data_IF_065593982608
#
_entry.id   IF_065593982608
#
_cell.length_a   1.000
_cell.length_b   1.000
_cell.length_c   1.000
_cell.angle_alpha   90.00
_cell.angle_beta   90.00
_cell.angle_gamma   90.00
#
_symmetry.space_group_name_H-M   'P 1'
#
loop_
_entity.id
_entity.type
_entity.pdbx_description
1 polymer ?
#
# COMPACT_ATOMS: atom_id res chain seq x y z
N UNK A 1 -26.74 4.28 -25.84
CA UNK A 1 -25.35 4.73 -25.23
C UNK A 1 -24.94 4.08 -23.80
N UNK A 2 -24.33 3.28 -23.92
CA UNK A 2 -24.02 2.34 -22.83
C UNK A 2 -22.82 2.79 -21.77
N UNK A 3 -23.34 3.45 -20.80
CA UNK A 3 -22.36 3.76 -19.80
C UNK A 3 -21.54 3.01 -18.96
N UNK A 4 -20.59 2.14 -19.59
CA UNK A 4 -19.51 1.22 -19.22
C UNK A 4 -18.95 2.10 -18.05
N UNK A 5 -19.51 2.17 -16.89
CA UNK A 5 -18.52 2.80 -15.66
C UNK A 5 -17.54 1.75 -15.39
N UNK A 6 -16.35 1.59 -15.55
CA UNK A 6 -15.19 1.05 -15.17
C UNK A 6 -15.10 0.50 -13.71
N UNK A 7 -15.48 -0.89 -13.54
CA UNK A 7 -15.61 -1.54 -12.32
C UNK A 7 -14.24 -0.79 -11.29
N UNK A 8 -14.77 -0.10 -10.46
CA UNK A 8 -13.82 0.44 -9.03
C UNK A 8 -12.96 -0.76 -8.60
N UNK A 9 -11.72 -1.20 -8.95
CA UNK A 9 -11.24 -1.67 -8.33
C UNK A 9 -10.95 -1.97 -6.74
N UNK A 10 -11.16 -2.93 -5.99
CA UNK A 10 -10.54 -2.82 -5.10
C UNK A 10 -9.38 -2.32 -4.85
N UNK A 11 -8.57 -1.37 -3.71
CA UNK A 11 -7.36 -1.02 -3.99
C UNK A 11 -6.26 -1.40 -2.82
N UNK A 12 -5.17 -1.38 -3.10
CA UNK A 12 -4.58 -1.67 -2.08
C UNK A 12 -3.67 -0.33 -1.52
N UNK A 13 -3.46 0.07 -0.32
CA UNK A 13 -2.95 1.24 0.41
C UNK A 13 -2.52 0.99 1.68
N UNK A 14 -1.25 1.94 2.16
CA UNK A 14 -0.65 1.75 3.23
C UNK A 14 -0.87 3.03 3.77
N UNK A 15 -1.16 3.36 5.01
CA UNK A 15 -1.26 4.32 5.50
C UNK A 15 0.00 4.57 6.51
N UNK A 16 1.09 5.87 6.54
CA UNK A 16 2.24 6.02 7.25
C UNK A 16 1.72 7.30 8.06
N UNK A 17 1.23 6.81 9.75
CA UNK A 17 0.92 7.55 10.43
C UNK A 17 1.91 8.52 10.82
N UNK A 18 2.51 9.61 11.02
CA UNK A 18 3.44 10.87 11.18
C UNK A 18 3.11 10.98 12.93
N UNK A 19 2.27 11.47 13.19
CA UNK A 19 1.63 11.70 14.32
C UNK A 19 0.07 12.11 14.94
N UNK A 20 -0.21 10.92 15.71
CA UNK A 20 -2.03 10.42 16.23
C UNK A 20 -2.29 12.08 16.39
N UNK A 21 -1.84 13.10 16.39
CA UNK A 21 -2.17 14.10 17.01
C UNK A 21 -3.06 15.12 16.09
N UNK A 22 -2.34 14.89 14.81
CA UNK A 22 -2.63 15.30 13.41
C UNK A 22 -2.56 14.35 12.22
N UNK A 23 -3.71 13.44 12.07
CA UNK A 23 -3.78 12.53 10.84
C UNK A 23 -3.56 13.28 9.32
N UNK A 24 -4.02 14.72 9.59
CA UNK A 24 -3.66 15.31 8.22
C UNK A 24 -2.38 15.39 7.45
N UNK A 25 -1.14 15.16 8.68
CA UNK A 25 -0.22 14.96 7.96
C UNK A 25 0.34 13.45 7.73
N UNK A 26 -0.60 12.12 7.68
CA UNK A 26 -0.12 11.02 7.48
C UNK A 26 -0.07 10.63 6.02
N UNK A 27 1.11 10.01 5.54
CA UNK A 27 1.22 9.91 4.32
C UNK A 27 0.42 8.72 3.68
N UNK A 28 0.39 8.93 2.53
CA UNK A 28 -0.43 7.65 2.05
C UNK A 28 0.26 6.64 0.35
N UNK A 29 0.36 5.77 0.66
CA UNK A 29 0.28 4.78 -0.58
C UNK A 29 -0.93 3.96 -1.31
N UNK A 30 -0.91 4.33 -2.50
CA UNK A 30 -2.35 3.51 -2.96
C UNK A 30 -1.79 2.69 -4.04
N UNK A 31 -2.43 1.56 -4.46
CA UNK A 31 -1.98 0.84 -5.40
C UNK A 31 -3.46 0.43 -6.01
N UNK A 32 -3.29 0.19 -7.32
CA UNK A 32 -4.23 -0.19 -8.27
C UNK A 32 -4.15 -1.05 -9.70
N UNK A 33 -4.84 -2.16 -9.81
CA UNK A 33 -4.46 -2.54 -11.53
C UNK A 33 -4.70 -2.17 -12.39
N UNK A 34 -3.67 -1.36 -12.93
CA UNK A 34 -3.52 -0.62 -14.20
C UNK A 34 -3.26 -1.26 -15.73
N UNK A 35 -4.29 -2.15 -16.35
CA UNK A 35 -4.33 -2.71 -17.22
C UNK A 35 -2.98 -4.66 -16.84
N UNK A 36 -2.01 -4.13 -17.59
CA UNK A 36 -0.98 -5.31 -17.23
C UNK A 36 -0.10 -4.79 -16.23
N UNK A 37 -0.16 -3.66 -15.94
CA UNK A 37 0.53 -2.82 -15.06
C UNK A 37 -0.22 -2.80 -13.49
N UNK A 38 0.57 -2.03 -12.87
CA UNK A 38 0.15 -1.36 -11.09
C UNK A 38 0.37 0.07 -11.21
N UNK A 39 -0.70 1.13 -11.00
CA UNK A 39 -0.77 2.41 -10.54
C UNK A 39 -0.39 2.32 -9.39
N UNK A 40 0.46 2.94 -8.79
CA UNK A 40 0.88 3.52 -7.64
C UNK A 40 0.82 5.11 -7.30
N UNK A 41 0.22 5.75 -6.53
CA UNK A 41 0.56 7.00 -6.00
C UNK A 41 0.61 7.15 -4.54
N UNK A 42 2.21 7.44 -4.27
CA UNK A 42 2.31 8.14 -2.58
C UNK A 42 2.10 9.68 -2.19
N UNK A 43 1.82 9.74 -1.46
CA UNK A 43 1.29 11.30 -1.33
C UNK A 43 1.59 11.45 0.33
N UNK A 44 2.82 12.31 0.13
CA UNK A 44 3.31 13.00 1.64
C UNK A 44 2.59 14.38 1.54
N UNK A 45 1.74 14.51 2.91
CA UNK A 45 0.83 15.40 3.16
C UNK A 45 1.21 16.47 3.65
N UNK A 46 2.87 15.91 4.37
CA UNK A 46 3.35 17.10 4.96
C UNK A 46 3.44 18.57 4.47
N UNK A 47 4.51 17.68 3.27
CA UNK A 47 5.57 18.32 2.39
C UNK A 47 4.76 18.38 0.90
N UNK A 48 3.53 17.89 0.79
CA UNK A 48 2.26 18.51 -0.27
C UNK A 48 2.89 17.87 -1.82
N UNK A 49 3.92 16.76 -1.32
CA UNK A 49 4.20 15.92 -2.68
C UNK A 49 3.61 14.53 -2.84
N UNK A 50 3.34 14.67 -4.19
CA UNK A 50 2.63 14.09 -4.87
C UNK A 50 3.33 12.99 -6.48
N UNK A 51 3.87 11.72 -5.92
CA UNK A 51 4.35 10.57 -6.74
C UNK A 51 3.39 9.98 -7.32
N UNK A 52 3.82 9.72 -8.76
CA UNK A 52 2.55 9.00 -9.29
C UNK A 52 3.67 7.90 -10.51
N UNK A 53 3.74 6.45 -10.35
CA UNK A 53 4.50 5.66 -11.15
C UNK A 53 3.39 4.46 -11.64
N UNK A 54 3.77 4.11 -13.24
CA UNK A 54 3.32 2.85 -13.72
C UNK A 54 4.35 1.34 -13.12
N UNK A 55 4.03 0.59 -12.56
CA UNK A 55 5.67 -0.50 -12.49
C UNK A 55 4.52 -1.64 -12.85
N UNK A 56 5.46 -2.66 -13.59
CA UNK A 56 5.28 -4.37 -13.67
C UNK A 56 5.38 -5.07 -12.39
N UNK A 57 4.86 -6.15 -12.16
CA UNK A 57 4.53 -7.17 -11.22
C UNK A 57 6.18 -7.14 -10.26
N UNK A 58 7.34 -7.40 -11.11
CA UNK A 58 8.40 -6.96 -10.29
C UNK A 58 8.56 -6.31 -10.05
N UNK A 59 8.39 -5.00 -10.24
CA UNK A 59 8.86 -3.44 -9.62
C UNK A 59 7.81 -3.19 -8.56
N UNK A 60 7.18 -3.58 -8.92
CA UNK A 60 6.08 -3.70 -7.84
C UNK A 60 6.18 -4.24 -6.19
N UNK A 61 6.52 -5.24 -6.61
CA UNK A 61 6.92 -6.23 -5.58
C UNK A 61 8.16 -5.74 -4.68
N UNK A 62 9.05 -5.34 -5.72
CA UNK A 62 10.45 -4.60 -5.22
C UNK A 62 10.47 -3.40 -4.38
N UNK A 63 9.68 -2.72 -4.80
CA UNK A 63 9.21 -1.32 -4.19
C UNK A 63 8.64 -1.35 -3.00
N UNK A 64 7.54 -2.45 -2.61
CA UNK A 64 7.01 -2.96 -1.43
C UNK A 64 8.02 -3.66 -0.65
N UNK A 65 8.89 -4.52 -0.65
CA UNK A 65 10.10 -5.35 0.17
C UNK A 65 10.98 -3.88 0.46
N UNK A 66 11.59 -3.06 -0.34
CA UNK A 66 12.46 -2.30 -0.43
C UNK A 66 11.79 -0.91 0.63
N UNK A 67 10.15 -0.76 0.79
CA UNK A 67 9.42 0.24 1.64
C UNK A 67 9.79 -0.60 3.16
N UNK A 68 9.04 -1.64 2.97
CA UNK A 68 9.21 -2.25 4.64
C UNK A 68 10.49 -2.11 4.96
N UNK A 69 11.34 -2.44 4.06
CA UNK A 69 12.66 -2.45 4.84
C UNK A 69 13.38 -1.18 5.47
N UNK A 70 13.14 0.24 4.41
CA UNK A 70 13.82 1.32 4.76
C UNK A 70 13.14 2.08 5.80
N UNK A 71 11.21 1.98 6.10
CA UNK A 71 10.83 2.21 6.38
C UNK A 71 10.85 1.55 7.97
N UNK A 72 11.17 0.34 8.76
CA UNK A 72 11.66 -0.02 9.18
C UNK A 72 13.10 0.24 9.70
N UNK A 73 13.68 0.90 9.05
CA UNK A 73 15.45 1.33 9.55
C UNK A 73 15.39 2.85 9.53
N UNK A 74 14.41 4.03 9.08
CA UNK A 74 14.24 5.09 9.20
C UNK A 74 15.02 5.52 10.59
N UNK A 75 15.75 6.64 11.05
CA UNK A 75 16.31 7.03 12.09
C UNK A 75 15.41 7.68 13.03
N UNK A 76 14.33 8.89 11.94
CA UNK A 76 13.40 9.30 12.07
C UNK A 76 12.11 8.50 12.49
N UNK A 77 11.59 7.18 13.09
CA UNK A 77 10.75 6.45 12.30
C UNK A 77 8.96 7.45 12.24
N UNK A 78 8.41 6.76 11.67
CA UNK A 78 6.76 7.33 11.66
C UNK A 78 6.27 6.66 12.88
N UNK A 79 4.80 7.09 13.52
CA UNK A 79 4.56 6.24 15.20
C UNK A 79 3.94 4.63 14.61
N UNK A 80 3.36 4.97 13.27
CA UNK A 80 3.09 3.42 13.07
C UNK A 80 2.56 2.85 11.46
N UNK A 81 2.35 1.87 10.95
CA UNK A 81 2.57 1.66 9.66
C UNK A 81 1.20 0.92 9.11
N UNK A 82 -0.35 1.32 8.72
CA UNK A 82 -1.52 -0.14 8.48
C UNK A 82 -1.20 0.14 6.85
N UNK A 83 -1.20 -1.19 7.09
CA UNK A 83 -1.61 -2.30 5.87
C UNK A 83 -3.07 -2.44 5.40
N UNK A 84 -3.69 -2.02 5.05
CA UNK A 84 -4.95 -2.09 4.23
C UNK A 84 -4.83 -3.62 2.43
N UNK A 85 -5.29 -4.41 2.78
CA UNK A 85 -5.35 -5.05 1.91
C UNK A 85 -6.96 -5.24 1.54
N UNK A 86 -7.14 -5.68 0.04
CA UNK A 86 -8.35 -5.96 -0.07
C UNK A 86 -8.61 -7.31 0.43
N UNK A 87 -9.85 -7.91 1.13
CA UNK A 87 -10.28 -9.50 1.65
C UNK A 87 -10.15 -9.17 3.10
N UNK A 88 -9.13 -8.69 3.53
CA UNK A 88 -8.18 -8.85 4.62
C UNK A 88 -8.44 -7.80 5.76
N UNK A 89 -8.74 -8.21 7.23
CA UNK A 89 -9.16 -6.89 8.34
C UNK A 89 -7.61 -5.89 7.88
N UNK A 90 -7.32 -4.53 8.43
CA UNK A 90 -6.57 -3.82 8.00
C UNK A 90 -5.37 -4.02 9.59
N UNK A 91 -4.08 -4.24 8.88
CA UNK A 91 -3.36 -4.24 9.98
C UNK A 91 -2.33 -3.39 10.53
N UNK A 92 -1.71 -2.99 11.53
CA UNK A 92 -1.27 -2.23 11.77
C UNK A 92 0.05 -1.95 12.58
N UNK A 93 1.10 -2.10 12.57
CA UNK A 93 2.57 -2.13 12.92
C UNK A 93 3.15 -0.79 13.24
N UNK A 94 3.95 -0.95 14.73
CA UNK A 94 4.72 -0.18 14.93
C UNK A 94 6.06 -0.25 14.12
N UNK A 95 6.96 0.96 13.50
CA UNK A 95 8.49 0.42 12.79
C UNK A 95 9.05 -0.57 13.54
N UNK A 96 9.29 -0.84 15.03
CA UNK A 96 10.39 -1.41 15.25
C UNK A 96 9.52 -3.34 15.35
N UNK A 97 7.97 -3.05 15.46
CA UNK A 97 7.60 -4.76 15.02
C UNK A 97 7.88 -5.07 13.44
N UNK A 98 7.91 -3.99 12.61
CA UNK A 98 7.90 -4.24 11.61
C UNK A 98 9.60 -4.45 10.78
N UNK A 99 10.85 -4.60 12.09
CA UNK A 99 12.20 -5.07 11.84
C UNK A 99 12.12 -6.27 12.37
N UNK A 100 11.12 -7.34 12.76
CA UNK A 100 10.89 -8.79 12.87
C UNK A 100 10.81 -9.30 11.38
N UNK A 101 11.74 -10.30 11.15
CA UNK A 101 11.84 -10.49 9.55
C UNK A 101 10.60 -11.10 9.10
N UNK A 102 10.21 -11.83 10.11
CA UNK A 102 8.80 -13.03 9.97
C UNK A 102 7.48 -11.81 9.86
N UNK A 103 7.71 -10.69 10.62
CA UNK A 103 6.39 -9.94 10.15
C UNK A 103 6.57 -9.41 8.14
N UNK A 104 8.01 -8.99 8.03
CA UNK A 104 8.10 -8.34 6.76
C UNK A 104 7.86 -10.22 5.69
N UNK A 105 7.92 -11.08 6.13
CA UNK A 105 7.74 -12.17 5.20
C UNK A 105 6.20 -12.11 5.16
N UNK A 106 5.92 -11.91 6.27
CA UNK A 106 4.08 -12.41 5.64
C UNK A 106 3.32 -11.32 5.09
N UNK A 107 3.75 -9.72 5.54
CA UNK A 107 3.11 -9.27 4.34
C UNK A 107 3.70 -9.12 3.16
N UNK A 108 5.18 -9.31 3.02
CA UNK A 108 5.66 -9.58 1.26
C UNK A 108 4.70 -10.55 0.99
N UNK A 109 5.10 -12.12 1.25
CA UNK A 109 4.09 -13.23 1.01
C UNK A 109 2.57 -12.79 0.75
N UNK A 110 1.68 -12.01 1.37
CA UNK A 110 0.24 -11.71 0.99
C UNK A 110 0.25 -10.41 0.07
N UNK A 111 1.02 -9.62 -0.08
CA UNK A 111 1.49 -8.97 -1.27
C UNK A 111 1.77 -9.25 -2.56
N UNK A 112 2.51 -10.24 -2.56
CA UNK A 112 2.49 -11.55 -3.59
C UNK A 112 1.65 -11.79 -4.01
N UNK A 113 0.60 -12.40 -3.44
CA UNK A 113 -0.56 -13.13 -3.25
C UNK A 113 -1.93 -12.30 -3.96
N UNK A 114 -1.97 -11.30 -3.48
CA UNK A 114 -2.67 -10.19 -4.31
C UNK A 114 -2.20 -9.85 -5.44
N UNK A 115 -0.99 -9.15 -5.74
CA UNK A 115 -0.54 -8.93 -7.22
C UNK A 115 -0.75 -10.19 -8.05
N UNK A 116 -1.05 -11.52 -7.92
CA UNK A 116 -1.33 -12.64 -8.56
C UNK A 116 -2.69 -12.62 -8.82
N UNK A 117 -3.49 -12.51 -7.80
CA UNK A 117 -4.94 -12.32 -7.70
C UNK A 117 -5.53 -11.19 -6.90
N UNK A 118 -5.62 -10.40 -8.09
CA UNK A 118 -5.87 -8.61 -7.76
C UNK A 118 -7.60 -9.04 -7.72
N UNK A 119 -8.00 -8.58 -6.27
CA UNK A 119 -10.07 -9.08 -6.64
C UNK A 119 -9.96 -8.08 -7.74
N UNK A 120 -10.79 -8.61 -8.61
CA UNK A 120 -12.22 -7.75 -9.89
C UNK A 120 -13.42 -8.32 -8.88
N UNK A 121 -13.86 -7.34 -8.85
CA UNK A 121 -15.30 -7.08 -7.90
C UNK A 121 -16.20 -7.99 -8.92
N UNK A 122 -16.74 -8.58 -7.66
CA UNK A 122 -17.83 -9.70 -8.32
C UNK A 122 -19.05 -8.21 -8.22
N UNK A 123 -19.85 -8.14 -8.90
CA UNK A 123 -21.38 -7.10 -8.38
C UNK A 123 -21.54 -7.87 -7.05
N UNK A 124 -21.48 -6.91 -6.01
CA UNK A 124 -22.50 -6.72 -4.94
C UNK A 124 -24.11 -6.73 -5.20
N UNK A 125 -24.44 -8.09 -5.62
CA UNK A 125 -26.26 -8.28 -5.68
C UNK A 125 -26.78 -7.43 -4.95
#
# INVERSE_FOLDING_TARGET
MSIYESPVSAGFSINVIRNFADPRKDDSIHVKPDGQFFGLTYNNKDEKIKHQQSLNTNEMFAYMRDFVTLISADEKPFEQVQFNFPGVPAVIFSPETLRDYRIQEVILKRFDCLLSNWPIRVNST
#
